data_IF_830100497775
#
_entry.id   IF_830100497775
#
_cell.length_a   1.000
_cell.length_b   1.000
_cell.length_c   1.000
_cell.angle_alpha   90.00
_cell.angle_beta   90.00
_cell.angle_gamma   90.00
#
_symmetry.space_group_name_H-M   'P 1'
#
loop_
_entity.id
_entity.type
_entity.pdbx_description
1 polymer ?
#
# COMPACT_ATOMS: atom_id res chain seq x y z
N UNK A 1 42.72 -33.09 -18.15
CA UNK A 1 42.07 -32.67 -17.01
C UNK A 1 42.60 -32.74 -15.57
N UNK A 2 43.21 -31.60 -15.32
CA UNK A 2 43.87 -31.99 -13.99
C UNK A 2 43.17 -31.98 -12.43
N UNK A 3 42.94 -33.03 -12.21
CA UNK A 3 42.30 -33.91 -11.13
C UNK A 3 43.18 -33.27 -9.51
N UNK A 4 43.09 -31.94 -9.46
CA UNK A 4 43.65 -31.40 -8.35
C UNK A 4 43.45 -32.37 -7.22
N UNK A 5 42.64 -33.15 -6.97
CA UNK A 5 42.09 -33.54 -5.58
C UNK A 5 43.22 -34.89 -4.92
N UNK A 6 43.33 -35.48 -6.02
CA UNK A 6 43.86 -36.55 -5.91
C UNK A 6 45.61 -36.65 -5.27
N UNK A 7 46.17 -35.31 -6.00
CA UNK A 7 47.62 -35.61 -5.99
C UNK A 7 48.11 -34.76 -4.55
N UNK A 8 47.64 -33.68 -3.93
CA UNK A 8 47.67 -32.92 -3.29
C UNK A 8 47.87 -33.77 -1.74
N UNK A 9 47.25 -34.72 -1.62
CA UNK A 9 46.51 -35.37 -0.48
C UNK A 9 47.59 -36.89 0.01
N UNK A 10 48.62 -36.91 -1.20
CA UNK A 10 49.88 -37.96 -0.99
C UNK A 10 50.82 -37.44 -0.89
N UNK A 11 51.19 -36.29 -0.90
CA UNK A 11 52.30 -35.14 -0.35
C UNK A 11 52.68 -34.88 1.13
N UNK A 12 51.19 -35.07 2.00
CA UNK A 12 51.22 -34.91 3.31
C UNK A 12 51.47 -36.05 4.43
N UNK A 13 52.26 -35.64 5.05
CA UNK A 13 52.85 -37.16 6.28
C UNK A 13 51.66 -37.41 7.03
N UNK A 14 51.31 -38.42 7.35
CA UNK A 14 50.01 -39.20 7.55
C UNK A 14 49.44 -38.52 8.75
N UNK A 15 50.06 -37.83 10.34
CA UNK A 15 49.40 -37.59 10.99
C UNK A 15 48.82 -35.93 10.82
N UNK A 16 49.78 -35.21 9.62
CA UNK A 16 49.05 -34.04 9.67
C UNK A 16 47.91 -33.87 8.73
N UNK A 17 47.43 -34.54 7.70
CA UNK A 17 46.78 -34.43 6.61
C UNK A 17 44.93 -34.89 7.50
N UNK A 18 44.52 -34.96 9.05
CA UNK A 18 43.65 -34.82 9.20
C UNK A 18 43.93 -33.41 9.72
N UNK A 19 44.65 -32.90 10.27
CA UNK A 19 44.69 -31.62 11.14
C UNK A 19 44.36 -30.68 9.31
N UNK A 20 45.47 -30.64 8.34
CA UNK A 20 45.01 -29.95 7.29
C UNK A 20 43.65 -29.95 6.67
N UNK A 21 43.05 -30.95 6.27
CA UNK A 21 41.47 -31.60 6.29
C UNK A 21 40.74 -30.95 7.29
N UNK A 22 40.73 -30.76 8.93
CA UNK A 22 40.18 -29.89 9.41
C UNK A 22 40.07 -28.52 9.34
N UNK A 23 41.56 -27.90 9.42
CA UNK A 23 41.78 -26.71 8.92
C UNK A 23 41.17 -26.41 7.49
N UNK A 24 41.32 -26.73 6.41
CA UNK A 24 40.09 -26.82 4.66
C UNK A 24 38.84 -27.09 4.96
N UNK A 25 38.15 -27.63 5.97
CA UNK A 25 36.85 -27.63 6.15
C UNK A 25 36.43 -26.56 6.85
N UNK A 26 37.13 -26.32 8.19
CA UNK A 26 36.51 -25.07 9.16
C UNK A 26 36.80 -23.91 8.33
N UNK A 27 37.74 -23.44 7.60
CA UNK A 27 37.95 -22.79 6.36
C UNK A 27 36.51 -22.26 5.57
N UNK A 28 36.48 -23.75 5.06
CA UNK A 28 34.90 -23.47 4.45
C UNK A 28 33.51 -23.22 4.72
N UNK A 29 33.37 -23.48 5.65
CA UNK A 29 32.50 -23.28 6.89
C UNK A 29 32.27 -21.74 7.09
N UNK A 30 33.47 -21.20 7.43
CA UNK A 30 33.61 -19.72 7.88
C UNK A 30 33.72 -18.52 6.36
N UNK A 31 34.01 -19.27 5.17
CA UNK A 31 33.23 -18.49 3.83
C UNK A 31 31.86 -18.88 4.07
N UNK A 32 31.41 -19.83 3.76
CA UNK A 32 30.02 -20.39 3.63
C UNK A 32 29.19 -19.41 4.55
N UNK A 33 29.61 -19.14 5.98
CA UNK A 33 28.74 -18.24 6.76
C UNK A 33 28.88 -16.78 6.14
N UNK A 34 29.90 -16.41 6.03
CA UNK A 34 30.78 -14.74 5.64
C UNK A 34 29.85 -14.42 4.51
N UNK A 35 29.45 -15.34 3.36
CA UNK A 35 28.67 -15.28 2.22
C UNK A 35 27.00 -15.19 2.78
N UNK A 36 26.67 -16.23 3.58
CA UNK A 36 25.06 -16.19 4.40
C UNK A 36 25.21 -15.06 4.86
N UNK A 37 25.83 -14.62 5.83
CA UNK A 37 26.00 -13.13 6.28
C UNK A 37 25.37 -11.92 5.24
N UNK A 38 26.55 -12.02 4.57
CA UNK A 38 26.64 -10.81 3.86
C UNK A 38 25.43 -10.53 2.98
N UNK A 39 24.99 -11.72 2.25
CA UNK A 39 23.65 -12.01 1.50
C UNK A 39 22.56 -11.52 2.10
N UNK A 40 22.82 -12.27 3.63
CA UNK A 40 21.50 -11.69 4.77
C UNK A 40 21.68 -9.79 4.72
N UNK A 41 22.71 -8.99 5.08
CA UNK A 41 22.84 -7.50 4.95
C UNK A 41 23.01 -6.82 4.18
N UNK A 42 22.95 -7.36 3.02
CA UNK A 42 22.81 -6.83 1.25
C UNK A 42 21.31 -6.79 1.54
N UNK A 43 20.21 -7.96 1.19
CA UNK A 43 18.84 -7.93 1.28
C UNK A 43 18.46 -6.96 2.56
N UNK A 44 19.20 -6.83 3.72
CA UNK A 44 18.65 -5.68 4.57
C UNK A 44 18.96 -4.20 4.61
N UNK A 45 19.94 -3.86 4.06
CA UNK A 45 20.30 -2.32 3.28
C UNK A 45 19.28 -2.06 1.91
N UNK A 46 19.30 -3.26 1.39
CA UNK A 46 18.14 -2.95 0.31
C UNK A 46 16.53 -2.49 0.61
N UNK A 47 16.34 -3.52 1.70
CA UNK A 47 15.09 -3.44 1.99
C UNK A 47 14.93 -1.72 2.81
N UNK A 48 15.48 -1.45 3.46
CA UNK A 48 15.69 -0.44 3.89
C UNK A 48 15.55 1.06 3.22
N UNK A 49 16.35 1.05 2.06
CA UNK A 49 16.59 1.93 0.75
C UNK A 49 15.06 2.41 0.30
N UNK A 50 14.41 0.82 -0.04
CA UNK A 50 13.24 0.70 -0.67
C UNK A 50 12.52 1.29 0.30
N UNK A 51 11.99 0.48 1.68
CA UNK A 51 11.06 1.33 2.46
C UNK A 51 11.27 3.01 2.83
N UNK A 52 12.66 3.40 2.58
CA UNK A 52 12.26 5.23 2.52
C UNK A 52 11.60 5.78 1.27
N UNK A 53 11.76 5.08 -0.13
CA UNK A 53 11.15 5.72 -0.92
C UNK A 53 9.64 5.27 -1.10
N UNK A 54 9.15 4.55 -0.55
CA UNK A 54 7.94 3.91 -0.16
C UNK A 54 7.57 5.15 0.54
N UNK A 55 7.94 5.49 1.59
CA UNK A 55 7.24 6.66 2.29
C UNK A 55 7.14 7.83 1.65
N UNK A 56 8.12 8.15 1.16
CA UNK A 56 8.45 9.46 0.00
C UNK A 56 7.60 9.41 -0.74
N UNK A 57 7.07 8.45 -1.46
CA UNK A 57 5.72 8.09 -2.74
C UNK A 57 4.84 8.30 -1.99
N UNK A 58 4.53 7.31 -0.65
CA UNK A 58 3.13 7.92 -0.34
C UNK A 58 2.45 9.38 0.37
N UNK A 59 3.90 9.88 0.72
CA UNK A 59 3.17 11.30 0.76
C UNK A 59 2.78 12.15 -0.65
N UNK A 60 4.00 11.74 -1.27
CA UNK A 60 3.28 12.53 -2.81
C UNK A 60 2.10 12.09 -3.13
N UNK A 61 2.40 10.66 -3.43
CA UNK A 61 0.21 10.35 -3.76
C UNK A 61 -1.06 11.10 -3.05
N UNK A 62 -0.58 10.90 -0.92
CA UNK A 62 -2.07 11.53 -0.32
C UNK A 62 -1.80 13.12 -0.88
N UNK A 63 -0.82 13.80 -1.26
CA UNK A 63 -1.15 15.35 -1.62
C UNK A 63 -1.70 15.37 -2.94
N UNK A 64 -1.58 14.22 -3.64
CA UNK A 64 -2.10 14.15 -5.04
C UNK A 64 -3.64 14.07 -5.25
N UNK A 65 -3.59 13.01 -4.14
CA UNK A 65 -5.43 13.07 -4.15
C UNK A 65 -6.25 13.53 -3.46
N UNK A 66 -5.62 14.41 -2.40
CA UNK A 66 -6.33 15.40 -2.03
C UNK A 66 -6.88 16.82 -2.97
N UNK A 67 -5.75 16.98 -3.95
CA UNK A 67 -5.89 17.78 -5.12
C UNK A 67 -7.51 17.45 -5.87
N UNK A 68 -6.94 16.07 -6.34
CA UNK A 68 -8.10 15.65 -7.09
C UNK A 68 -9.91 15.56 -6.18
N UNK A 69 -9.79 14.80 -5.03
CA UNK A 69 -11.11 15.01 -4.63
C UNK A 69 -11.28 16.44 -4.03
N UNK A 70 -10.04 17.68 -4.04
CA UNK A 70 -10.95 18.84 -4.26
C UNK A 70 -11.92 19.56 -5.21
N UNK A 71 -11.11 18.85 -6.41
CA UNK A 71 -11.43 19.28 -8.02
C UNK A 71 -12.51 18.69 -8.16
N UNK A 72 -12.80 17.56 -7.36
CA UNK A 72 -14.35 16.23 -7.63
C UNK A 72 -15.54 16.98 -6.65
N UNK A 73 -15.22 17.60 -5.32
CA UNK A 73 -16.01 18.17 -4.61
C UNK A 73 -16.53 19.78 -4.92
N UNK A 74 -15.33 20.52 -5.71
CA UNK A 74 -15.89 21.59 -6.04
C UNK A 74 -17.25 21.49 -7.00
N UNK A 75 -16.90 20.89 -8.28
CA UNK A 75 -18.15 20.93 -8.95
C UNK A 75 -19.69 20.47 -8.41
N UNK A 76 -19.18 19.00 -7.60
CA UNK A 76 -20.20 18.63 -6.54
C UNK A 76 -20.97 19.18 -5.98
N UNK A 77 -20.32 19.73 -4.95
CA UNK A 77 -20.54 21.02 -4.11
C UNK A 77 -21.46 22.24 -5.03
N UNK A 78 -20.75 22.46 -5.97
CA UNK A 78 -22.21 23.59 -6.52
C UNK A 78 -23.26 23.27 -7.50
N UNK A 79 -23.35 21.99 -7.75
CA UNK A 79 -24.39 22.13 -8.45
C UNK A 79 -25.57 21.47 -7.12
N UNK A 80 -25.29 20.71 -6.08
CA UNK A 80 -26.01 20.70 -5.36
C UNK A 80 -26.37 21.57 -3.69
N UNK A 81 -26.39 22.62 -4.45
CA UNK A 81 -26.78 23.99 -3.72
C UNK A 81 -28.43 23.98 -2.52
N UNK A 82 -28.77 23.24 -2.91
CA UNK A 82 -29.77 22.79 -2.04
C UNK A 82 -29.82 22.02 -0.99
N UNK A 83 -28.68 21.18 -0.48
CA UNK A 83 -27.92 20.79 0.21
C UNK A 83 -27.25 21.91 0.79
N UNK A 84 -26.91 21.74 2.12
CA UNK A 84 -26.05 22.03 3.19
C UNK A 84 -24.82 21.62 3.06
N UNK A 85 -23.61 22.73 4.05
CA UNK A 85 -22.30 22.65 3.77
C UNK A 85 -21.34 20.93 3.52
N UNK A 86 -22.51 20.01 4.33
CA UNK A 86 -21.70 19.24 4.98
C UNK A 86 -21.87 17.81 3.87
N UNK A 87 -22.77 17.92 2.53
CA UNK A 87 -22.64 17.18 1.36
C UNK A 87 -21.69 16.45 0.85
N UNK A 88 -20.82 17.51 0.53
CA UNK A 88 -19.42 17.85 -0.46
C UNK A 88 -18.69 16.98 0.75
N UNK A 89 -18.44 17.49 1.76
CA UNK A 89 -17.77 17.13 3.13
C UNK A 89 -17.83 15.47 3.36
N UNK A 90 -18.89 14.93 3.36
CA UNK A 90 -19.23 13.63 3.37
C UNK A 90 -19.33 12.69 2.36
N UNK A 91 -18.81 13.43 0.89
CA UNK A 91 -18.83 12.66 -0.53
C UNK A 91 -17.17 12.61 -0.31
N UNK A 92 -16.30 14.01 0.09
CA UNK A 92 -14.91 13.91 0.08
C UNK A 92 -14.38 12.40 1.02
N UNK A 93 -14.75 12.64 2.13
CA UNK A 93 -14.27 11.68 3.55
C UNK A 93 -14.59 10.14 2.76
N UNK A 94 -16.07 9.87 2.53
CA UNK A 94 -16.36 8.45 1.79
C UNK A 94 -14.86 7.83 0.47
N UNK A 95 -14.88 8.50 -0.27
CA UNK A 95 -13.79 8.53 -1.04
C UNK A 95 -12.24 8.50 -1.14
N UNK A 96 -11.69 9.10 0.30
CA UNK A 96 -10.77 9.11 0.82
C UNK A 96 -10.64 7.86 1.59
N UNK A 97 -11.93 7.70 1.81
CA UNK A 97 -11.49 6.01 2.92
C UNK A 97 -11.66 5.34 2.02
N UNK A 98 -11.68 5.13 0.84
CA UNK A 98 -11.85 3.78 -0.32
C UNK A 98 -10.32 4.06 -0.54
N UNK A 99 -9.86 5.40 -1.34
CA UNK A 99 -8.39 6.00 -1.41
C UNK A 99 -7.50 5.24 -0.07
N UNK A 100 -7.54 5.20 0.95
CA UNK A 100 -6.61 4.63 2.02
C UNK A 100 -6.63 3.62 1.81
N UNK A 101 -7.98 2.84 1.94
CA UNK A 101 -8.02 0.95 1.86
C UNK A 101 -7.11 0.80 0.62
N UNK A 102 -7.73 1.13 -0.55
CA UNK A 102 -6.34 0.80 -1.57
C UNK A 102 -5.27 1.04 -1.84
N UNK A 103 -5.05 2.39 -0.87
CA UNK A 103 -3.05 2.27 -0.62
C UNK A 103 -2.77 1.57 -0.14
N UNK A 104 -3.44 1.05 1.24
CA UNK A 104 -3.04 0.52 2.03
C UNK A 104 -2.58 -1.15 1.88
N UNK A 105 -3.90 -1.18 1.05
CA UNK A 105 -3.40 -3.00 0.35
C UNK A 105 -2.63 -3.01 -0.96
N UNK A 106 -2.19 -2.26 -1.67
CA UNK A 106 -0.74 -1.69 -1.97
C UNK A 106 0.26 -1.31 -1.67
N UNK A 107 0.38 -1.00 -0.32
CA UNK A 107 1.36 -0.82 -0.16
C UNK A 107 1.98 -2.58 0.78
N UNK A 108 0.88 -3.31 1.53
CA UNK A 108 0.91 -4.61 1.28
C UNK A 108 1.57 -5.55 0.25
N UNK A 109 1.44 -5.35 -0.84
CA UNK A 109 1.53 -6.05 -2.22
C UNK A 109 3.35 -5.80 -2.15
N UNK A 110 3.57 -4.57 -2.39
CA UNK A 110 4.69 -3.85 -2.65
C UNK A 110 5.62 -4.49 -1.66
N UNK A 111 5.54 -4.81 -0.15
CA UNK A 111 6.43 -5.21 0.88
C UNK A 111 6.52 -6.67 0.44
N UNK A 112 5.45 -7.43 0.14
CA UNK A 112 5.65 -8.63 -0.34
C UNK A 112 6.77 -9.00 -1.65
N UNK A 113 7.25 -7.82 -2.12
CA UNK A 113 7.84 -7.77 -3.41
C UNK A 113 7.22 -8.28 -4.93
N UNK A 114 5.82 -8.21 -4.52
CA UNK A 114 4.93 -8.52 -5.93
C UNK A 114 5.00 -7.38 -7.19
N UNK A 115 5.48 -5.88 -6.62
CA UNK A 115 5.08 -4.89 -7.70
C UNK A 115 6.11 -3.46 -6.76
N UNK A 116 7.04 -3.31 -8.15
CA UNK A 116 7.69 -2.08 -7.95
C UNK A 116 7.24 -0.82 -6.94
N UNK A 117 7.51 -0.29 -6.16
CA UNK A 117 7.18 0.46 -4.96
C UNK A 117 6.55 1.62 -5.81
N UNK A 118 7.13 2.18 -7.29
CA UNK A 118 6.64 3.76 -7.99
C UNK A 118 5.08 3.03 -8.57
N UNK A 119 5.41 2.27 -9.46
CA UNK A 119 3.77 1.22 -9.53
C UNK A 119 2.60 1.22 -8.57
N UNK A 120 3.15 0.13 -7.51
CA UNK A 120 2.21 0.09 -6.62
C UNK A 120 1.51 1.56 -5.77
N UNK A 121 2.32 2.51 -5.82
CA UNK A 121 1.48 3.59 -4.72
C UNK A 121 1.13 4.47 -5.79
N UNK A 122 1.33 4.37 -7.34
CA UNK A 122 0.54 5.68 -8.14
C UNK A 122 -0.41 4.42 -9.00
N UNK A 123 -0.72 3.25 -8.61
CA UNK A 123 -1.77 2.71 -8.94
C UNK A 123 -2.79 2.93 -7.96
N UNK A 124 -2.76 3.59 -7.25
CA UNK A 124 -4.03 3.85 -6.61
C UNK A 124 -4.48 5.20 -6.47
N UNK A 125 -3.86 6.08 -7.26
CA UNK A 125 -4.35 7.78 -7.66
C UNK A 125 -4.20 6.99 -9.23
N UNK A 126 -4.02 6.36 -9.81
CA UNK A 126 -4.22 6.09 -11.16
C UNK A 126 -6.06 5.25 -11.32
N UNK A 127 -6.24 4.52 -10.07
CA UNK A 127 -7.23 3.88 -10.56
C UNK A 127 -8.39 4.57 -9.51
N UNK A 128 -8.02 5.87 -8.73
CA UNK A 128 -9.34 6.48 -7.33
C UNK A 128 -9.65 7.98 -8.75
N UNK A 129 -8.41 8.27 -9.63
CA UNK A 129 -8.65 9.48 -10.04
C UNK A 129 -9.91 8.93 -11.39
N UNK A 130 -9.75 8.31 -12.44
CA UNK A 130 -10.89 8.05 -13.19
C UNK A 130 -12.21 7.59 -13.20
N UNK A 131 -11.61 6.62 -11.57
CA UNK A 131 -13.16 5.98 -11.13
C UNK A 131 -14.49 7.36 -10.20
N UNK A 132 -13.20 8.16 -9.41
CA UNK A 132 -13.77 9.22 -8.53
C UNK A 132 -14.63 10.56 -10.02
N UNK A 133 -13.52 10.94 -10.77
CA UNK A 133 -14.10 11.52 -12.02
C UNK A 133 -15.45 10.97 -12.95
N UNK A 134 -15.52 9.55 -13.02
CA UNK A 134 -16.57 8.81 -13.43
C UNK A 134 -17.56 8.64 -12.52
N UNK A 135 -17.71 8.27 -11.28
CA UNK A 135 -18.70 8.88 -10.66
C UNK A 135 -19.16 10.04 -10.38
N UNK A 136 -18.64 10.91 -10.25
CA UNK A 136 -19.26 12.12 -10.09
C UNK A 136 -19.61 12.69 -11.42
N UNK A 137 -19.05 12.15 -12.68
CA UNK A 137 -20.07 12.56 -13.77
C UNK A 137 -21.00 11.98 -14.44
N UNK A 138 -21.45 10.79 -13.64
CA UNK A 138 -22.00 9.96 -13.21
C UNK A 138 -23.46 10.60 -12.25
N UNK A 139 -22.88 10.77 -11.48
CA UNK A 139 -23.49 11.65 -10.20
C UNK A 139 -24.14 13.04 -10.70
N UNK A 140 -22.99 13.79 -11.13
CA UNK A 140 -23.60 15.01 -11.59
C UNK A 140 -24.77 15.41 -12.84
N UNK A 141 -24.84 14.02 -13.21
CA UNK A 141 -26.23 13.51 -14.42
C UNK A 141 -27.21 13.16 -14.12
N UNK A 142 -27.23 11.91 -13.21
CA UNK A 142 -28.10 11.36 -12.57
C UNK A 142 -28.21 11.95 -11.36
N UNK A 143 -29.17 13.04 -10.89
CA UNK A 143 -30.03 13.66 -9.56
C UNK A 143 -30.32 12.78 -8.43
N UNK A 144 -30.96 11.33 -9.16
CA UNK A 144 -31.37 10.42 -8.30
C UNK A 144 -30.15 9.80 -7.34
N UNK A 145 -28.82 9.58 -7.52
CA UNK A 145 -28.09 8.98 -6.54
C UNK A 145 -27.76 10.48 -5.27
N UNK A 146 -28.16 11.28 -5.60
CA UNK A 146 -27.74 12.06 -4.41
C UNK A 146 -29.20 12.90 -4.36
N UNK A 147 -30.60 12.10 -4.29
CA UNK A 147 -31.65 12.62 -3.28
C UNK A 147 -31.20 12.74 -1.86
N UNK A 148 -31.59 14.02 -1.78
CA UNK A 148 -31.44 14.36 -0.07
C UNK A 148 -32.64 14.01 0.42
N UNK A 149 -33.59 13.80 0.44
CA UNK A 149 -34.92 13.22 0.18
C UNK A 149 -35.26 12.22 0.89
N UNK A 150 -34.13 11.04 0.01
CA UNK A 150 -34.01 9.71 0.15
C UNK A 150 -33.00 9.52 1.37
N UNK A 151 -32.31 9.99 1.97
CA UNK A 151 -31.33 9.93 2.80
C UNK A 151 -32.23 10.77 3.95
N UNK A 152 -33.02 11.81 3.94
CA UNK A 152 -33.56 12.38 5.06
C UNK A 152 -34.70 11.07 5.93
N UNK A 153 -35.41 10.42 4.65
CA UNK A 153 -36.18 9.26 5.07
C UNK A 153 -35.46 8.12 5.96
N UNK A 154 -34.10 7.86 5.35
CA UNK A 154 -33.57 6.73 5.93
C UNK A 154 -32.55 6.92 7.47
N UNK A 155 -32.24 8.29 7.85
CA UNK A 155 -31.94 8.79 8.81
C UNK A 155 -32.95 8.92 9.86
N UNK A 156 -33.92 9.97 9.45
CA UNK A 156 -35.31 10.53 10.34
C UNK A 156 -35.73 9.35 11.23
N UNK A 157 -35.87 7.77 10.08
CA UNK A 157 -36.30 6.89 10.81
C UNK A 157 -36.21 5.94 12.25
N UNK A 158 -35.04 6.51 12.37
CA UNK A 158 -34.68 5.67 13.66
C UNK A 158 -35.35 7.18 15.10
N UNK A 159 -35.41 7.74 14.51
CA UNK A 159 -35.54 9.42 15.56
C UNK A 159 -36.97 9.90 15.26
N UNK A 160 -38.42 9.55 14.81
CA UNK A 160 -39.81 10.07 15.08
C UNK A 160 -39.64 9.17 16.76
N UNK A 161 -39.30 9.50 17.35
CA UNK A 161 -39.83 9.22 18.42
C UNK A 161 -41.92 9.89 18.68
N UNK A 162 -42.26 8.99 19.20
CA UNK A 162 -43.96 8.81 19.01
C UNK A 162 -44.24 10.32 19.37
N UNK A 163 -44.84 11.51 19.51
CA UNK A 163 -45.45 12.48 20.06
C UNK A 163 -46.93 11.95 20.64
N UNK A 164 -47.29 11.88 21.69
CA UNK A 164 -48.14 11.29 22.71
C UNK A 164 -49.51 12.55 21.92
N UNK A 165 -50.20 11.86 21.86
CA UNK A 165 -51.69 12.29 21.38
C UNK A 165 -52.24 13.20 22.26
N UNK A 166 -51.95 14.31 22.40
CA UNK A 166 -53.19 15.32 23.46
C UNK A 166 -54.37 15.52 22.90
N UNK A 167 -55.14 14.42 22.83
CA UNK A 167 -56.21 14.71 22.89
C UNK A 167 -57.20 15.02 24.77
N UNK A 168 -57.53 16.36 24.63
CA UNK A 168 -58.09 16.85 25.71
C UNK A 168 -58.27 18.16 25.74
#
# INVERSE_FOLDING_TARGET
SITIGSDIVKILPKDARAISVQNGLSQAELINQTVFNQTAEFNGRNKEIIKTYVEYQRKFTLAASCLILFFIGAPLGAIIRKGGLGLPVVISVLFFLIYHIITTVAEKSVKEGSLDVTLGMWMAVFILAPVGAFLTYKATIDSAVFDIDYYKQLLLRPFKKKSPDSSL
#
